data_IF_434807426108
#
_entry.id   IF_434807426108
#
_cell.length_a   1.000
_cell.length_b   1.000
_cell.length_c   1.000
_cell.angle_alpha   90.00
_cell.angle_beta   90.00
_cell.angle_gamma   90.00
#
_symmetry.space_group_name_H-M   'P 1'
#
loop_
_entity.id
_entity.type
_entity.pdbx_description
1 polymer ?
#
# COMPACT_ATOMS: atom_id res chain seq x y z
N UNK A 1 0.60 1.11 -36.38
CA UNK A 1 0.49 0.41 -35.27
C UNK A 1 0.06 1.87 -34.46
N UNK A 2 -1.00 1.66 -33.79
CA UNK A 2 -1.91 3.09 -32.62
C UNK A 2 -0.50 3.35 -31.43
N UNK A 3 -1.02 5.01 -31.34
CA UNK A 3 -0.06 5.31 -30.01
C UNK A 3 -0.63 4.19 -29.21
N UNK A 4 1.05 4.21 -28.57
CA UNK A 4 0.38 3.36 -26.76
C UNK A 4 -0.71 4.30 -25.74
N UNK A 5 -1.24 3.53 -25.23
CA UNK A 5 -2.28 4.50 -24.20
C UNK A 5 -1.38 4.64 -23.23
N UNK A 6 -1.50 5.97 -22.71
CA UNK A 6 -0.58 6.34 -21.87
C UNK A 6 -1.77 5.81 -20.25
N UNK A 7 -0.66 5.07 -19.23
CA UNK A 7 -1.34 4.62 -18.60
C UNK A 7 -0.53 5.21 -17.04
N UNK A 8 -1.95 5.45 -16.00
CA UNK A 8 -1.15 5.91 -14.77
C UNK A 8 -1.82 4.63 -13.92
N UNK A 9 -1.20 3.99 -12.81
CA UNK A 9 -1.41 3.03 -12.18
C UNK A 9 -1.70 3.29 -10.26
N UNK A 10 -2.55 3.58 -9.94
CA UNK A 10 -2.25 3.97 -8.52
C UNK A 10 -2.86 2.28 -7.74
N UNK A 11 -2.43 2.35 -6.65
CA UNK A 11 -1.64 1.31 -5.81
C UNK A 11 -1.93 1.54 -4.32
N UNK A 12 -3.00 0.32 -3.42
CA UNK A 12 -2.92 0.52 -2.15
C UNK A 12 -1.99 -0.52 -1.79
N UNK A 13 -0.91 0.28 -0.84
CA UNK A 13 0.74 -0.33 -0.44
C UNK A 13 -0.26 -1.57 0.52
N UNK A 14 -1.26 -1.48 1.53
CA UNK A 14 -1.82 -2.38 2.69
C UNK A 14 -2.65 -3.28 1.99
N UNK A 15 -3.57 -3.23 1.09
CA UNK A 15 -4.68 -4.04 0.03
C UNK A 15 -3.86 -4.74 -0.73
N UNK A 16 -2.79 -4.26 -1.39
CA UNK A 16 -1.47 -4.96 -2.13
C UNK A 16 -0.87 -5.93 -1.95
N UNK A 17 -0.62 -5.51 -0.59
CA UNK A 17 0.49 -6.14 0.47
C UNK A 17 -0.48 -7.35 1.04
N UNK A 18 -1.51 -7.26 1.74
CA UNK A 18 -2.07 -8.56 2.11
C UNK A 18 -2.93 -9.32 1.20
N UNK A 19 -3.44 -8.96 0.12
CA UNK A 19 -4.10 -9.13 -1.28
C UNK A 19 -2.94 -10.68 -1.62
N UNK A 20 -1.55 -9.46 -2.11
CA UNK A 20 -1.02 -9.89 -3.40
C UNK A 20 0.49 -10.76 -3.23
N UNK A 21 0.57 -9.96 -2.05
CA UNK A 21 2.88 -10.49 -1.44
C UNK A 21 2.71 -10.83 0.17
N UNK A 22 1.62 -10.60 0.59
CA UNK A 22 1.79 -11.19 2.31
C UNK A 22 1.76 -12.93 1.90
N UNK A 23 2.49 -13.99 2.90
CA UNK A 23 2.95 -15.00 2.54
C UNK A 23 3.75 -15.54 1.24
N UNK A 24 3.79 -14.56 0.48
CA UNK A 24 4.66 -14.98 -0.59
C UNK A 24 6.47 -14.61 -0.42
N UNK A 25 7.21 -15.08 -1.07
CA UNK A 25 8.59 -14.82 -1.56
C UNK A 25 8.65 -13.39 -2.26
N UNK A 26 7.47 -12.95 -2.64
CA UNK A 26 7.41 -11.10 -3.42
C UNK A 26 7.90 -10.32 -2.30
N UNK A 27 8.36 -10.09 -1.66
CA UNK A 27 8.20 -9.05 -0.55
C UNK A 27 8.90 -7.86 -1.20
N UNK A 28 9.79 -7.86 -1.90
CA UNK A 28 10.76 -6.76 -2.86
C UNK A 28 10.32 -7.10 -4.26
N UNK A 29 9.12 -6.66 -4.48
CA UNK A 29 8.45 -6.62 -5.77
C UNK A 29 8.83 -5.58 -6.54
N UNK A 30 8.99 -6.04 -7.77
CA UNK A 30 9.67 -4.33 -8.09
C UNK A 30 7.91 -3.95 -9.13
N UNK A 31 7.12 -2.95 -8.37
CA UNK A 31 5.91 -2.53 -9.12
C UNK A 31 6.22 -2.19 -10.61
N UNK A 32 7.00 -1.90 -11.15
CA UNK A 32 7.16 -0.76 -12.30
C UNK A 32 7.36 -2.88 -13.36
N UNK A 33 8.01 -3.35 -13.01
CA UNK A 33 8.15 -4.47 -13.77
C UNK A 33 7.11 -5.04 -13.98
N UNK A 34 6.50 -5.56 -12.71
CA UNK A 34 4.97 -6.13 -12.14
C UNK A 34 3.87 -5.47 -13.70
N UNK A 35 3.93 -4.00 -13.42
CA UNK A 35 2.64 -3.52 -14.25
C UNK A 35 2.85 -3.58 -15.74
N UNK A 36 4.34 -3.48 -16.13
CA UNK A 36 4.45 -3.64 -17.62
C UNK A 36 3.97 -4.57 -17.89
N UNK A 37 4.46 -5.63 -17.06
CA UNK A 37 4.01 -6.86 -17.82
C UNK A 37 2.41 -7.14 -17.93
N UNK A 38 1.76 -6.62 -17.08
CA UNK A 38 0.23 -6.88 -16.61
C UNK A 38 -0.35 -5.78 -17.79
N UNK A 39 0.04 -4.78 -18.10
CA UNK A 39 -0.76 -3.91 -18.74
C UNK A 39 -0.17 -4.05 -19.95
N UNK A 40 0.83 -4.84 -20.63
CA UNK A 40 0.94 -5.50 -21.72
C UNK A 40 1.87 -4.43 -22.72
N UNK A 41 1.99 -4.80 -24.16
CA UNK A 41 2.50 -3.34 -25.00
C UNK A 41 1.69 -2.15 -25.80
N UNK A 42 0.64 -2.34 -25.29
CA UNK A 42 -0.50 -1.12 -26.14
C UNK A 42 -0.60 -0.29 -24.92
N UNK A 43 -0.80 -0.41 -23.94
CA UNK A 43 -0.15 0.27 -22.91
C UNK A 43 1.23 0.65 -22.58
N UNK A 44 1.44 2.26 -22.13
CA UNK A 44 2.50 3.09 -21.61
C UNK A 44 2.18 3.03 -20.69
N UNK A 45 3.16 2.33 -19.53
CA UNK A 45 3.20 2.69 -17.65
C UNK A 45 4.06 4.47 -17.58
N UNK A 46 3.04 5.21 -17.86
CA UNK A 46 4.04 6.79 -17.20
C UNK A 46 4.65 7.01 -16.21
N UNK A 47 3.33 6.65 -14.88
CA UNK A 47 3.44 6.86 -13.48
C UNK A 47 2.58 5.58 -12.64
N UNK A 48 3.40 5.33 -11.65
CA UNK A 48 2.84 4.31 -10.10
C UNK A 48 2.57 5.35 -9.04
N UNK A 49 1.32 6.01 -9.10
CA UNK A 49 1.00 6.55 -7.88
C UNK A 49 0.71 5.39 -6.40
N UNK A 50 1.73 5.38 -5.90
CA UNK A 50 2.03 4.62 -4.60
C UNK A 50 1.46 4.67 -3.61
N UNK A 51 -0.03 4.29 -2.67
CA UNK A 51 -0.25 4.79 -1.27
C UNK A 51 0.06 4.15 -0.47
N UNK A 52 0.34 4.24 0.78
CA UNK A 52 0.77 3.49 1.91
C UNK A 52 0.96 4.36 3.47
N UNK A 53 0.87 3.53 4.60
CA UNK A 53 1.70 4.72 5.72
C UNK A 53 2.61 3.71 6.30
N UNK A 54 3.43 4.25 7.17
CA UNK A 54 4.47 3.45 7.73
C UNK A 54 4.06 3.31 9.02
N UNK A 55 4.22 1.91 9.00
CA UNK A 55 4.04 0.77 9.68
C UNK A 55 4.86 1.07 10.99
N UNK A 56 4.52 0.79 12.05
CA UNK A 56 4.96 0.72 13.57
C UNK A 56 5.53 -0.56 14.08
N UNK A 57 6.23 -0.40 14.86
CA UNK A 57 7.15 -1.73 15.45
C UNK A 57 5.86 -2.35 16.20
N UNK A 58 5.64 -3.75 16.50
CA UNK A 58 5.31 -4.68 17.35
C UNK A 58 5.76 -5.48 18.00
N UNK A 59 5.23 -5.94 19.07
CA UNK A 59 6.19 -6.96 20.26
C UNK A 59 6.23 -8.40 19.46
N UNK A 60 5.14 -8.66 18.60
CA UNK A 60 5.35 -9.69 17.82
C UNK A 60 6.72 -9.77 16.26
N UNK A 61 6.63 -8.28 15.58
CA UNK A 61 7.75 -8.12 15.10
C UNK A 61 7.87 -6.72 14.71
N UNK A 62 9.43 -6.37 15.67
CA UNK A 62 10.05 -5.23 16.16
C UNK A 62 10.76 -4.43 14.86
N UNK A 63 11.42 -5.21 14.02
CA UNK A 63 11.64 -4.66 12.69
C UNK A 63 10.88 -4.92 11.68
N UNK A 64 9.30 -4.62 11.55
CA UNK A 64 8.54 -4.67 10.40
C UNK A 64 8.63 -3.22 9.44
N UNK A 65 9.06 -2.47 10.86
CA UNK A 65 9.31 -0.87 10.02
C UNK A 65 10.39 -0.61 9.17
N UNK A 66 11.71 -1.37 9.41
CA UNK A 66 12.90 -1.33 9.14
C UNK A 66 12.77 -1.84 7.85
N UNK A 67 12.05 -3.12 7.34
CA UNK A 67 12.34 -3.86 6.50
C UNK A 67 11.02 -3.20 5.54
N UNK A 68 9.75 -2.20 5.94
CA UNK A 68 8.88 -1.51 5.13
C UNK A 68 9.48 -0.03 4.63
N UNK A 69 10.73 0.54 5.64
CA UNK A 69 11.36 1.66 4.96
C UNK A 69 12.24 1.41 3.84
N UNK A 70 13.08 -0.01 3.67
CA UNK A 70 14.05 -0.09 3.09
C UNK A 70 13.05 -0.52 1.99
N UNK A 71 12.79 -1.17 1.42
CA UNK A 71 11.42 -0.97 0.24
C UNK A 71 11.02 -0.19 -0.19
N UNK A 72 10.49 1.23 0.49
CA UNK A 72 10.30 2.03 0.41
C UNK A 72 11.55 3.15 -0.14
N UNK A 73 12.44 3.03 0.26
CA UNK A 73 13.72 3.90 -0.21
C UNK A 73 14.18 3.04 -1.37
N UNK A 74 14.05 1.93 -1.43
CA UNK A 74 14.55 1.20 -2.40
C UNK A 74 13.97 1.27 -3.95
N UNK A 75 12.16 1.58 -3.78
CA UNK A 75 11.02 1.91 -4.36
C UNK A 75 11.54 3.81 -5.12
N UNK A 76 11.88 4.16 -3.95
CA UNK A 76 12.26 6.08 -4.66
C UNK A 76 13.55 5.81 -5.44
N UNK A 77 14.82 4.97 -5.04
CA UNK A 77 15.75 5.40 -5.37
C UNK A 77 15.75 4.53 -6.92
N UNK A 78 15.41 3.12 -7.43
CA UNK A 78 15.20 2.41 -8.37
C UNK A 78 14.01 2.46 -9.09
N UNK A 79 12.70 3.21 -8.44
CA UNK A 79 11.46 3.06 -9.77
C UNK A 79 11.17 4.73 -9.59
N UNK A 80 12.17 5.74 -10.69
CA UNK A 80 11.66 6.78 -10.76
C UNK A 80 9.82 7.32 -11.34
N UNK A 81 9.55 6.25 -11.74
CA UNK A 81 7.60 6.16 -12.45
C UNK A 81 7.34 6.38 -11.06
N UNK A 82 7.64 5.30 -9.62
CA UNK A 82 6.87 5.40 -8.78
C UNK A 82 6.84 6.79 -7.36
N UNK A 83 5.62 6.99 -7.19
CA UNK A 83 5.39 8.22 -6.65
C UNK A 83 4.65 8.07 -4.95
N UNK A 84 5.50 8.08 -4.37
CA UNK A 84 4.95 7.34 -3.07
C UNK A 84 4.23 8.88 -2.37
N UNK A 85 2.92 8.32 -1.66
CA UNK A 85 1.98 9.03 -1.18
C UNK A 85 2.03 8.31 0.17
N UNK A 86 2.44 9.00 1.18
CA UNK A 86 1.91 8.72 2.26
C UNK A 86 1.18 9.08 3.30
N UNK A 87 -0.07 8.09 3.83
CA UNK A 87 -1.22 8.23 4.47
C UNK A 87 -0.75 8.31 5.94
N UNK A 88 -1.61 9.15 6.56
CA UNK A 88 -2.06 8.99 8.76
C UNK A 88 -2.31 7.55 9.08
N UNK A 89 -1.89 6.55 9.50
CA UNK A 89 -2.66 5.85 9.99
C UNK A 89 -3.08 5.95 11.66
N UNK A 90 -4.38 6.10 12.01
CA UNK A 90 -4.85 6.25 13.64
C UNK A 90 -4.88 4.48 14.05
N UNK A 91 -3.63 4.61 14.46
CA UNK A 91 -4.07 2.91 15.44
C UNK A 91 -4.25 2.96 16.37
N UNK A 92 -5.73 2.73 16.79
CA UNK A 92 -6.35 3.40 17.97
C UNK A 92 -6.42 1.77 19.01
N UNK A 93 -6.85 1.93 20.22
CA UNK A 93 -7.67 0.84 20.98
C UNK A 93 -9.16 0.83 20.89
N UNK A 94 -9.87 -0.06 20.44
CA UNK A 94 -11.55 -0.49 20.72
C UNK A 94 -12.04 -1.50 21.03
N UNK A 95 -12.65 -0.87 21.88
CA UNK A 95 -13.68 -2.36 22.48
C UNK A 95 -14.88 -2.91 21.25
N UNK A 96 -14.30 -3.97 20.40
CA UNK A 96 -15.01 -5.03 19.93
C UNK A 96 -16.23 -5.79 20.74
N UNK A 97 -17.17 -5.92 19.93
CA UNK A 97 -18.31 -7.50 20.54
C UNK A 97 -17.82 -8.41 20.54
N UNK A 98 -17.52 -9.42 21.02
CA UNK A 98 -16.91 -10.79 21.00
C UNK A 98 -18.34 -11.41 20.35
N UNK A 99 -17.88 -12.25 19.07
CA UNK A 99 -18.49 -13.02 17.73
C UNK A 99 -19.04 -14.21 18.59
N UNK A 100 -18.62 -14.89 19.71
CA UNK A 100 -18.90 -15.86 20.50
C UNK A 100 -18.50 -15.79 21.80
N UNK A 101 -19.66 -15.20 22.55
CA UNK A 101 -18.85 -15.02 24.34
C UNK A 101 -18.85 -16.10 25.16
N UNK A 102 -18.66 -16.17 26.38
CA UNK A 102 -17.53 -15.25 27.12
C UNK A 102 -15.93 -14.77 26.42
N UNK A 103 -15.19 -13.87 26.80
CA UNK A 103 -15.91 -12.73 27.06
C UNK A 103 -16.80 -11.59 26.28
N UNK A 104 -17.83 -10.81 26.50
CA UNK A 104 -19.28 -9.87 25.59
C UNK A 104 -17.92 -8.86 24.69
N UNK A 105 -16.79 -8.84 25.38
CA UNK A 105 -16.43 -8.10 24.22
C UNK A 105 -14.96 -7.98 24.47
N UNK A 106 -13.92 -7.62 23.54
CA UNK A 106 -12.44 -8.02 23.50
C UNK A 106 -11.70 -6.13 23.02
N UNK A 107 -10.78 -5.92 24.08
CA UNK A 107 -9.77 -4.76 23.20
C UNK A 107 -9.17 -4.91 22.18
N UNK A 108 -9.82 -4.82 21.10
CA UNK A 108 -9.02 -5.21 19.95
C UNK A 108 -8.28 -3.76 19.43
N UNK A 109 -7.13 -4.24 18.66
CA UNK A 109 -6.21 -3.16 18.12
C UNK A 109 -7.22 -2.65 16.53
N UNK A 110 -7.75 -1.46 16.47
CA UNK A 110 -8.27 -1.61 15.25
C UNK A 110 -7.51 -0.57 14.54
N UNK A 111 -6.91 -1.20 13.46
CA UNK A 111 -5.91 0.07 12.17
C UNK A 111 -7.37 0.43 11.76
N UNK A 112 -7.27 1.60 11.99
CA UNK A 112 -8.13 2.39 11.12
C UNK A 112 -6.96 3.88 10.53
N UNK A 113 -7.26 2.71 8.47
CA UNK A 113 -6.54 3.45 7.56
C UNK A 113 -7.25 4.89 7.67
N UNK A 114 -7.24 6.47 7.54
CA UNK A 114 -7.99 7.49 7.77
C UNK A 114 -6.85 8.20 6.66
N UNK A 115 -7.08 8.19 5.34
CA UNK A 115 -6.39 8.91 4.14
C UNK A 115 -6.50 8.26 2.90
N UNK A 116 -7.03 7.53 2.51
CA UNK A 116 -6.92 6.65 1.40
C UNK A 116 -8.26 7.38 1.08
N UNK A 117 -9.36 7.30 1.22
CA UNK A 117 -10.51 7.61 1.14
C UNK A 117 -10.76 8.88 0.33
N UNK A 118 -9.63 9.75 1.22
CA UNK A 118 -10.15 11.41 0.56
C UNK A 118 -9.64 11.93 -0.19
N UNK A 119 -8.27 11.22 -0.33
CA UNK A 119 -7.07 11.48 -1.64
C UNK A 119 -7.54 10.92 -3.11
N UNK A 120 -8.39 10.20 -3.25
CA UNK A 120 -8.59 9.48 -4.68
C UNK A 120 -9.74 10.50 -5.27
N UNK A 121 -10.41 12.33 -4.88
CA UNK A 121 -11.34 13.46 -4.95
C UNK A 121 -10.33 14.61 -5.30
N UNK A 122 -8.94 14.23 -5.63
CA UNK A 122 -8.70 15.81 -6.02
C UNK A 122 -7.26 15.61 -6.55
N UNK A 123 -7.41 15.42 -8.34
CA UNK A 123 -6.52 15.98 -8.94
C UNK A 123 -7.57 17.68 -9.20
N UNK A 124 -6.19 18.83 -8.01
CA UNK A 124 -6.37 19.66 -8.03
C UNK A 124 -5.60 20.38 -9.25
N UNK A 125 -6.06 20.11 -10.75
CA UNK A 125 -5.67 21.33 -11.24
C UNK A 125 -4.99 22.40 -10.96
N UNK A 126 -3.59 23.14 -10.37
CA UNK A 126 -2.92 24.34 -11.41
C UNK A 126 -1.83 24.08 -11.75
#
# INVERSE_FOLDING_TARGET
MSAPLRTIVYIDGFNFYYGAVRGTRWKWLDPVALFRKVLGPQNELCKIKYFTARVQPSPNDPNVNVRQDTYLRALQAHCPQVELHFGHFLRHRVWMEHANPPPPSAEVWKNEEKGSDVNLESPRLL
#
